data_IF_086477151633
#
_entry.id   IF_086477151633
#
_cell.length_a   1.000
_cell.length_b   1.000
_cell.length_c   1.000
_cell.angle_alpha   90.00
_cell.angle_beta   90.00
_cell.angle_gamma   90.00
#
_symmetry.space_group_name_H-M   'P 1'
#
loop_
_entity.id
_entity.type
_entity.pdbx_description
1 polymer ?
#
# COMPACT_ATOMS: atom_id res chain seq x y z
N UNK A 1 20.19 -2.87 -5.44
CA UNK A 1 21.81 -3.19 -5.57
C UNK A 1 22.21 -1.28 -5.85
N UNK A 2 23.35 -1.08 -4.81
CA UNK A 2 23.91 0.94 -5.18
C UNK A 2 24.43 0.47 -6.40
N UNK A 3 24.05 1.12 -7.41
CA UNK A 3 24.97 1.45 -8.84
C UNK A 3 26.38 1.85 -8.24
N UNK A 4 27.34 1.24 -9.21
CA UNK A 4 28.76 1.92 -8.90
C UNK A 4 29.04 3.38 -9.81
N UNK A 5 29.47 4.16 -9.53
CA UNK A 5 30.33 5.24 -9.98
C UNK A 5 30.32 4.69 -11.64
N UNK A 6 31.07 3.71 -11.44
CA UNK A 6 30.94 2.57 -13.22
C UNK A 6 30.37 2.37 -13.49
N UNK A 7 29.39 1.95 -12.69
CA UNK A 7 27.87 1.42 -13.56
C UNK A 7 27.20 2.63 -13.90
N UNK A 8 27.08 3.54 -13.64
CA UNK A 8 26.58 5.11 -13.75
C UNK A 8 27.24 5.41 -14.96
N UNK A 9 28.11 5.42 -15.22
CA UNK A 9 29.12 6.41 -16.06
C UNK A 9 29.05 5.52 -17.74
N UNK A 10 28.85 3.91 -17.50
CA UNK A 10 28.59 3.17 -18.52
C UNK A 10 27.31 3.73 -19.00
N UNK A 11 26.27 3.31 -17.82
CA UNK A 11 24.66 3.96 -18.49
C UNK A 11 24.54 5.17 -19.50
N UNK A 12 25.65 6.13 -18.85
CA UNK A 12 25.78 7.45 -19.39
C UNK A 12 26.49 7.49 -20.86
N UNK A 13 27.44 6.85 -20.77
CA UNK A 13 28.23 6.33 -22.40
C UNK A 13 27.34 5.61 -23.46
N UNK A 14 26.53 4.85 -22.79
CA UNK A 14 25.79 4.07 -23.62
C UNK A 14 24.52 4.83 -24.43
N UNK A 15 23.90 6.04 -23.52
CA UNK A 15 23.00 7.13 -23.57
C UNK A 15 23.60 7.70 -24.35
N UNK A 16 25.15 7.93 -24.66
CA UNK A 16 25.38 9.21 -25.12
C UNK A 16 25.27 10.45 -24.59
N UNK A 17 25.36 10.79 -23.42
CA UNK A 17 25.25 11.55 -22.75
C UNK A 17 26.73 12.15 -21.92
N UNK A 18 27.79 11.35 -21.59
CA UNK A 18 29.27 11.60 -21.58
C UNK A 18 30.44 10.52 -22.65
N UNK A 19 31.36 11.50 -22.92
CA UNK A 19 32.29 10.38 -23.88
C UNK A 19 33.26 9.47 -23.37
N UNK A 20 33.65 8.94 -21.82
CA UNK A 20 34.45 8.14 -20.97
C UNK A 20 33.69 7.80 -19.69
N UNK A 21 33.51 6.50 -19.64
CA UNK A 21 33.28 5.85 -18.56
C UNK A 21 34.60 6.61 -17.23
N UNK A 22 35.43 6.41 -17.60
CA UNK A 22 37.13 6.66 -16.89
C UNK A 22 36.80 8.36 -16.74
N UNK A 23 36.30 8.92 -17.40
CA UNK A 23 36.44 10.44 -17.11
C UNK A 23 35.27 11.07 -15.96
N UNK A 24 33.90 9.98 -16.02
CA UNK A 24 32.92 10.18 -15.06
C UNK A 24 33.30 9.41 -13.82
N UNK A 25 33.74 8.69 -13.81
CA UNK A 25 33.97 7.76 -12.67
C UNK A 25 35.06 8.83 -11.92
N UNK A 26 35.97 9.21 -12.52
CA UNK A 26 37.26 10.17 -11.65
C UNK A 26 36.57 11.78 -11.28
N UNK A 27 35.40 11.91 -11.77
CA UNK A 27 34.62 12.87 -11.33
C UNK A 27 33.55 12.95 -10.04
N UNK A 28 33.23 11.55 -10.46
CA UNK A 28 31.99 10.67 -9.23
C UNK A 28 32.93 10.44 -7.95
N UNK A 29 33.98 10.10 -8.31
CA UNK A 29 35.10 9.78 -7.01
C UNK A 29 35.18 11.31 -5.92
N UNK A 30 35.90 11.90 -6.68
CA UNK A 30 36.29 13.28 -6.05
C UNK A 30 34.79 14.02 -5.52
N UNK A 31 33.15 13.90 -5.55
CA UNK A 31 32.34 14.53 -5.37
C UNK A 31 31.91 13.90 -3.90
N UNK A 32 31.65 14.51 -3.21
CA UNK A 32 31.46 13.79 -1.56
C UNK A 32 29.76 13.46 -2.07
N UNK A 33 29.19 14.60 -2.59
CA UNK A 33 27.59 14.64 -3.12
C UNK A 33 27.54 13.44 -3.94
N UNK A 34 28.07 12.42 -4.95
CA UNK A 34 27.68 11.26 -5.65
C UNK A 34 27.30 10.78 -5.00
N UNK A 35 27.23 10.01 -3.57
CA UNK A 35 26.87 9.33 -2.80
C UNK A 35 25.05 9.38 -2.96
N UNK A 36 24.93 10.92 -2.73
CA UNK A 36 23.34 10.94 -2.78
C UNK A 36 22.50 11.09 -4.02
N UNK A 37 23.50 10.22 -5.57
CA UNK A 37 22.44 10.22 -6.46
C UNK A 37 21.53 8.93 -6.26
N UNK A 38 20.18 9.15 -6.37
CA UNK A 38 19.15 8.33 -5.99
C UNK A 38 19.04 7.24 -7.66
N UNK A 39 18.73 6.16 -7.46
CA UNK A 39 18.05 5.60 -8.32
C UNK A 39 16.85 5.96 -9.10
N UNK A 40 16.84 6.58 -10.86
CA UNK A 40 15.68 6.42 -10.94
C UNK A 40 15.92 7.09 -12.49
N UNK A 41 15.44 7.59 -13.64
CA UNK A 41 15.76 8.22 -15.00
C UNK A 41 15.87 9.93 -14.66
N UNK A 42 16.98 9.94 -15.35
CA UNK A 42 17.16 11.53 -15.62
C UNK A 42 17.38 11.94 -17.13
N UNK A 43 17.05 13.32 -17.10
CA UNK A 43 16.62 13.97 -18.25
C UNK A 43 17.85 14.68 -18.54
N UNK A 44 19.20 14.50 -19.10
CA UNK A 44 20.30 14.96 -19.19
C UNK A 44 20.54 15.06 -20.73
N UNK A 45 21.59 16.02 -21.16
CA UNK A 45 21.71 16.35 -22.69
C UNK A 45 22.66 15.55 -23.32
N UNK A 46 22.50 15.54 -24.44
CA UNK A 46 23.93 14.34 -24.53
C UNK A 46 25.28 15.44 -25.28
N UNK A 47 26.37 14.62 -25.12
CA UNK A 47 27.80 15.59 -25.16
C UNK A 47 28.25 16.48 -23.77
N UNK A 48 27.38 16.12 -22.88
CA UNK A 48 28.30 16.76 -21.33
C UNK A 48 29.19 16.00 -21.30
N UNK A 49 29.87 17.34 -20.36
CA UNK A 49 31.37 16.83 -19.57
C UNK A 49 30.65 16.10 -18.42
N UNK A 50 31.93 15.24 -18.20
CA UNK A 50 31.93 14.52 -16.78
C UNK A 50 31.11 15.21 -15.58
N UNK A 51 31.52 16.56 -15.42
CA UNK A 51 31.41 17.21 -14.57
C UNK A 51 29.79 18.05 -14.50
N UNK A 52 29.43 17.91 -15.88
CA UNK A 52 28.37 18.54 -16.21
C UNK A 52 27.38 17.83 -15.88
N UNK A 53 27.25 16.18 -16.21
CA UNK A 53 26.46 14.93 -16.09
C UNK A 53 26.36 14.66 -14.94
N UNK A 54 27.55 14.99 -13.90
CA UNK A 54 27.28 14.76 -12.54
C UNK A 54 26.26 15.25 -11.78
N UNK A 55 26.78 16.94 -12.21
CA UNK A 55 25.98 17.81 -11.19
C UNK A 55 24.87 17.53 -11.83
N UNK A 56 23.86 17.35 -13.15
CA UNK A 56 22.60 17.41 -13.61
C UNK A 56 22.49 15.52 -13.07
N UNK A 57 22.83 14.42 -12.62
CA UNK A 57 22.16 13.74 -11.83
C UNK A 57 22.13 14.02 -10.03
N UNK A 58 22.63 15.02 -9.86
CA UNK A 58 22.49 15.71 -8.44
C UNK A 58 21.37 16.57 -8.34
N UNK A 59 21.21 17.31 -9.60
CA UNK A 59 20.21 17.99 -9.83
C UNK A 59 18.57 16.83 -9.53
N UNK A 60 17.88 17.57 -8.77
CA UNK A 60 16.27 16.92 -8.55
C UNK A 60 15.47 16.87 -9.80
N UNK A 61 16.12 18.12 -10.35
CA UNK A 61 14.73 18.76 -11.11
C UNK A 61 15.00 17.96 -12.63
N UNK A 62 16.58 17.37 -12.26
CA UNK A 62 16.43 16.21 -13.91
C UNK A 62 16.11 15.24 -13.94
N UNK A 63 15.40 14.22 -12.57
CA UNK A 63 14.69 13.11 -12.39
C UNK A 63 13.74 13.14 -12.83
N UNK A 64 13.18 12.22 -13.65
CA UNK A 64 12.09 12.25 -14.26
C UNK A 64 11.69 10.47 -14.17
N UNK A 65 11.62 10.31 -12.71
CA UNK A 65 10.83 9.26 -12.23
C UNK A 65 9.63 9.25 -12.54
N UNK A 66 8.92 8.03 -13.77
CA UNK A 66 7.75 8.81 -14.31
C UNK A 66 6.87 7.65 -13.88
N UNK A 67 6.99 6.69 -13.07
CA UNK A 67 5.74 6.01 -12.35
C UNK A 67 5.95 5.70 -11.05
N UNK A 68 4.40 5.95 -10.39
CA UNK A 68 3.63 6.08 -9.63
C UNK A 68 4.19 4.12 -9.02
N UNK A 69 4.37 3.42 -8.03
CA UNK A 69 4.23 2.26 -7.85
C UNK A 69 2.92 2.06 -6.68
N UNK A 70 1.84 1.26 -6.23
CA UNK A 70 1.23 1.19 -5.52
C UNK A 70 1.43 -0.37 -4.87
N UNK A 71 1.38 -0.75 -3.95
CA UNK A 71 1.26 -1.99 -3.53
C UNK A 71 0.23 -2.22 -2.81
N UNK A 72 -0.71 -3.78 -2.54
CA UNK A 72 -0.87 -3.79 -1.66
C UNK A 72 -0.61 -3.63 0.21
N UNK A 73 -1.89 -3.25 0.76
CA UNK A 73 -1.62 -3.16 1.97
C UNK A 73 -1.41 -1.45 2.48
N UNK A 74 -0.74 -0.80 1.13
CA UNK A 74 -0.16 0.77 1.45
C UNK A 74 -1.58 1.45 2.30
N UNK A 75 -1.35 2.30 2.76
CA UNK A 75 -2.21 3.38 3.65
C UNK A 75 -2.32 4.32 2.59
N UNK A 76 -3.21 4.83 2.31
CA UNK A 76 -3.39 6.28 1.42
C UNK A 76 -2.44 7.32 1.65
N UNK A 77 -1.82 7.34 3.35
CA UNK A 77 -0.86 8.89 3.46
C UNK A 77 0.09 8.17 3.00
N UNK A 78 0.45 6.76 2.82
CA UNK A 78 1.94 6.76 1.90
C UNK A 78 1.75 6.70 0.27
N UNK A 79 0.71 6.57 -0.51
CA UNK A 79 0.01 6.99 -1.82
C UNK A 79 0.29 8.28 -2.17
N UNK A 80 -0.19 9.40 -1.11
CA UNK A 80 0.22 10.71 -1.38
C UNK A 80 1.57 11.02 -0.92
N UNK A 81 2.26 10.81 -0.23
CA UNK A 81 3.64 10.69 -0.40
C UNK A 81 4.54 10.63 -1.54
N UNK A 82 4.09 9.44 -2.36
CA UNK A 82 4.74 8.41 -3.06
C UNK A 82 4.29 9.60 -4.13
N UNK A 83 3.28 9.77 -4.35
CA UNK A 83 2.89 11.07 -5.26
C UNK A 83 3.68 12.68 -5.72
N UNK A 84 4.08 12.96 -3.98
CA UNK A 84 4.35 14.03 -3.78
C UNK A 84 6.11 13.88 -4.22
N UNK A 85 6.82 12.93 -3.85
CA UNK A 85 7.97 12.35 -4.25
C UNK A 85 8.58 12.16 -5.97
N UNK A 86 7.35 11.89 -6.45
CA UNK A 86 7.88 10.94 -7.74
C UNK A 86 7.13 12.27 -8.62
N UNK A 87 5.86 13.32 -8.87
CA UNK A 87 5.61 14.30 -9.43
C UNK A 87 6.23 15.63 -8.92
N UNK A 88 7.33 15.79 -7.90
CA UNK A 88 7.59 17.25 -7.36
C UNK A 88 6.89 18.08 -7.44
N UNK A 89 5.63 17.87 -6.66
CA UNK A 89 4.80 18.56 -6.29
C UNK A 89 4.24 18.71 -4.54
N UNK A 90 3.74 19.96 -3.92
CA UNK A 90 3.73 19.75 -2.70
C UNK A 90 2.40 19.12 -2.16
N UNK A 91 2.48 18.97 -0.64
CA UNK A 91 1.56 17.56 0.41
C UNK A 91 0.00 18.62 0.06
N UNK A 92 0.40 19.91 0.20
CA UNK A 92 -1.22 20.86 0.28
C UNK A 92 -1.51 20.69 -1.66
N UNK A 93 -0.93 20.40 -2.36
CA UNK A 93 -1.64 20.00 -3.98
C UNK A 93 -1.98 18.67 -4.02
N UNK A 94 -1.39 17.76 -3.28
CA UNK A 94 -2.04 16.11 -3.34
C UNK A 94 -3.31 16.13 -2.23
N UNK A 95 -3.12 16.83 -1.13
CA UNK A 95 -4.37 17.01 -0.60
C UNK A 95 -5.69 17.64 -1.01
N UNK A 96 -5.40 18.44 -2.10
CA UNK A 96 -6.58 19.32 -2.38
C UNK A 96 -7.24 18.96 -3.75
N UNK A 97 -6.34 17.42 -4.26
CA UNK A 97 -6.63 16.66 -5.40
C UNK A 97 -7.33 15.69 -4.82
N UNK A 98 -6.87 15.22 -3.73
CA UNK A 98 -8.00 14.17 -2.65
C UNK A 98 -9.66 15.03 -2.48
N UNK A 99 -9.41 15.95 -1.91
CA UNK A 99 -10.44 16.86 -1.24
C UNK A 99 -11.36 16.89 -2.60
N UNK A 100 -10.82 17.23 -3.90
CA UNK A 100 -11.69 17.27 -4.32
C UNK A 100 -12.16 15.65 -5.37
N UNK A 101 -13.32 15.00 -4.38
CA UNK A 101 -14.17 13.52 -4.93
C UNK A 101 -14.58 14.07 -6.50
N UNK A 102 -15.46 14.68 -6.55
CA UNK A 102 -15.87 14.64 -8.04
C UNK A 102 -14.84 14.53 -8.83
N UNK A 103 -13.82 15.63 -8.43
CA UNK A 103 -12.23 15.27 -10.02
C UNK A 103 -11.55 14.05 -9.76
N UNK A 104 -11.41 13.04 -8.87
CA UNK A 104 -10.58 12.39 -8.87
C UNK A 104 -11.78 11.03 -9.35
N UNK A 105 -13.49 11.40 -9.26
CA UNK A 105 -14.44 9.85 -9.46
C UNK A 105 -14.40 8.95 -8.54
N UNK A 106 -13.92 9.44 -7.25
CA UNK A 106 -14.72 8.59 -5.86
C UNK A 106 -16.11 8.68 -5.94
N UNK A 107 -16.63 7.28 -5.92
CA UNK A 107 -17.93 6.86 -5.56
C UNK A 107 -18.60 7.27 -4.70
N UNK A 108 -19.58 7.44 -4.31
CA UNK A 108 -20.46 8.25 -3.07
C UNK A 108 -20.52 7.15 -2.01
N UNK A 109 -20.21 5.76 -2.28
CA UNK A 109 -20.21 4.84 -1.20
C UNK A 109 -18.90 4.65 -0.58
N UNK A 110 -18.28 5.54 -1.06
CA UNK A 110 -16.88 6.04 -0.17
C UNK A 110 -16.58 6.57 0.79
N UNK A 111 -17.80 7.65 1.01
CA UNK A 111 -18.04 8.43 2.28
C UNK A 111 -16.92 9.48 1.99
N UNK A 112 -16.53 10.00 0.82
CA UNK A 112 -15.34 11.16 0.96
C UNK A 112 -13.97 10.92 1.31
N UNK A 113 -13.77 9.12 1.45
CA UNK A 113 -12.14 9.13 1.71
C UNK A 113 -12.07 8.21 0.68
N UNK A 114 -11.01 8.11 0.25
CA UNK A 114 -10.36 7.34 -0.40
C UNK A 114 -9.43 5.99 -0.21
N UNK A 115 -9.69 5.82 1.08
CA UNK A 115 -8.87 5.05 1.91
C UNK A 115 -9.62 3.44 0.71
N UNK A 116 -8.41 2.62 0.68
CA UNK A 116 -9.10 1.41 0.11
C UNK A 116 -9.88 1.36 -1.52
N UNK A 117 -9.48 3.14 -1.96
CA UNK A 117 -9.81 3.14 -3.36
C UNK A 117 -8.49 2.99 -4.19
N UNK A 118 -7.73 3.06 -4.12
CA UNK A 118 -6.17 3.50 -5.15
C UNK A 118 -5.47 1.82 -5.58
N UNK A 119 -6.17 1.68 -6.77
CA UNK A 119 -5.83 0.21 -7.19
C UNK A 119 -4.28 0.21 -6.93
N UNK A 120 -3.81 -0.67 -6.46
CA UNK A 120 -2.68 -1.56 -6.39
C UNK A 120 -2.28 -1.80 -7.73
N UNK A 121 -0.81 -1.13 -8.33
CA UNK A 121 -0.51 -1.49 -10.40
C UNK A 121 0.77 -0.23 -9.94
N UNK A 122 1.07 -0.24 -11.03
CA UNK A 122 2.33 0.87 -11.57
C UNK A 122 1.36 1.62 -12.47
N UNK A 123 1.88 3.14 -11.96
CA UNK A 123 1.47 4.37 -12.90
C UNK A 123 2.31 4.96 -13.10
N UNK A 124 2.19 5.26 -14.64
CA UNK A 124 3.07 6.07 -15.50
C UNK A 124 2.66 7.39 -15.38
N UNK A 125 3.23 8.69 -15.01
CA UNK A 125 3.22 10.04 -14.73
C UNK A 125 4.06 10.56 -16.35
N UNK A 126 3.29 11.49 -17.03
CA UNK A 126 3.57 11.88 -17.73
C UNK A 126 3.65 13.41 -17.48
N UNK A 127 4.42 14.43 -18.58
CA UNK A 127 4.46 15.99 -18.23
C UNK A 127 3.06 16.64 -17.83
N UNK A 128 1.99 16.09 -18.76
CA UNK A 128 0.77 17.09 -18.53
C UNK A 128 -0.22 16.01 -17.19
N UNK A 129 0.14 15.14 -16.70
CA UNK A 129 -0.19 14.68 -15.44
C UNK A 129 0.08 15.91 -14.43
N UNK A 130 -1.32 16.09 -13.44
CA UNK A 130 -1.64 16.29 -12.07
C UNK A 130 -2.12 15.62 -11.16
N UNK A 131 -2.03 15.68 -9.88
CA UNK A 131 -2.06 14.75 -8.69
C UNK A 131 -3.49 14.30 -9.23
N UNK A 132 -4.26 14.83 -9.30
CA UNK A 132 -6.21 14.74 -9.42
C UNK A 132 -6.30 13.58 -11.03
N UNK A 133 -5.20 13.86 -12.14
CA UNK A 133 -5.56 12.67 -13.24
C UNK A 133 -4.94 11.50 -12.41
N UNK A 134 -3.71 11.88 -11.87
CA UNK A 134 -3.13 10.25 -11.50
C UNK A 134 -4.41 9.05 -10.30
N UNK A 135 -4.30 10.33 -9.92
CA UNK A 135 -5.53 9.69 -8.31
C UNK A 135 -6.81 9.00 -8.93
N UNK A 136 -7.01 10.09 -10.52
CA UNK A 136 -8.27 9.33 -10.99
C UNK A 136 -8.07 7.83 -11.64
N UNK A 137 -7.17 7.84 -12.44
CA UNK A 137 -6.69 6.63 -13.05
C UNK A 137 -6.57 5.63 -11.87
N UNK A 138 -6.57 5.83 -10.25
CA UNK A 138 -6.02 4.97 -9.47
C UNK A 138 -7.44 4.37 -9.00
N UNK A 139 -8.28 5.85 -8.43
CA UNK A 139 -9.58 5.08 -8.52
C UNK A 139 -10.35 4.23 -9.04
N UNK A 140 -10.51 5.12 -10.55
CA UNK A 140 -11.09 3.91 -11.77
C UNK A 140 -10.73 2.45 -11.86
N UNK A 141 -9.55 2.76 -11.51
CA UNK A 141 -8.57 1.36 -11.49
C UNK A 141 -9.71 0.32 -10.65
N UNK A 142 -9.51 0.76 -8.95
CA UNK A 142 -10.33 0.12 -8.24
C UNK A 142 -11.76 -0.19 -8.94
N UNK A 143 -12.51 0.75 -8.94
CA UNK A 143 -14.00 0.98 -9.96
C UNK A 143 -14.26 -0.44 -10.75
N UNK A 144 -13.54 -0.76 -11.54
CA UNK A 144 -13.36 -1.35 -13.27
C UNK A 144 -13.40 -2.66 -12.34
N UNK A 145 -12.55 -2.66 -11.56
CA UNK A 145 -12.10 -3.90 -10.21
C UNK A 145 -13.04 -4.53 -10.29
N UNK A 146 -13.91 -3.83 -9.10
CA UNK A 146 -15.11 -4.21 -8.71
C UNK A 146 -15.76 -4.59 -10.16
N UNK A 147 -16.24 -3.48 -10.68
CA UNK A 147 -17.35 -4.08 -11.56
C UNK A 147 -17.14 -5.70 -12.46
N UNK A 148 -15.62 -5.81 -12.96
CA UNK A 148 -15.45 -6.52 -13.46
C UNK A 148 -15.48 -8.32 -12.59
N UNK A 149 -15.18 -8.44 -10.96
CA UNK A 149 -15.61 -9.14 -9.79
C UNK A 149 -17.44 -8.58 -9.34
N UNK A 150 -17.77 -8.34 -10.20
CA UNK A 150 -19.76 -8.27 -10.10
C UNK A 150 -19.71 -7.47 -8.61
N UNK A 151 -19.15 -6.88 -8.46
CA UNK A 151 -19.77 -6.43 -6.76
C UNK A 151 -20.81 -5.29 -7.21
N UNK A 152 -21.82 -5.39 -6.24
CA UNK A 152 -22.60 -4.00 -7.03
C UNK A 152 -22.48 -3.00 -5.94
N UNK A 153 -22.55 -1.89 -6.36
CA UNK A 153 -22.36 -1.10 -5.57
C UNK A 153 -22.69 -0.46 -4.18
N UNK A 154 -23.71 -0.92 -4.09
CA UNK A 154 -23.31 -0.71 -2.76
C UNK A 154 -22.65 -1.88 -1.64
N UNK A 155 -22.20 -2.72 -1.77
CA UNK A 155 -21.43 -3.47 -1.19
C UNK A 155 -19.69 -3.26 -1.43
N UNK A 156 -19.69 -2.21 -2.40
CA UNK A 156 -18.46 -2.09 -2.96
C UNK A 156 -17.67 -1.47 -1.48
N UNK A 157 -17.81 -0.51 -0.56
CA UNK A 157 -17.16 -0.01 0.27
C UNK A 157 -16.79 -1.36 1.15
N UNK A 158 -18.27 -2.00 2.15
CA UNK A 158 -17.57 -3.28 2.89
C UNK A 158 -17.21 -4.37 2.15
N UNK A 159 -16.71 -4.72 1.34
CA UNK A 159 -15.82 -5.47 -0.09
C UNK A 159 -14.37 -4.88 0.40
N UNK A 160 -14.26 -3.71 0.34
CA UNK A 160 -12.96 -3.17 0.32
C UNK A 160 -12.32 -3.10 1.60
N UNK A 161 -13.57 -2.73 3.16
CA UNK A 161 -13.20 -3.05 4.30
C UNK A 161 -12.25 -4.30 4.46
N UNK A 162 -13.79 -4.99 4.68
CA UNK A 162 -13.20 -6.92 4.41
C UNK A 162 -11.53 -6.84 4.04
N UNK A 163 -11.51 -6.82 2.86
CA UNK A 163 -10.22 -6.95 1.96
C UNK A 163 -9.40 -6.51 2.75
N UNK A 164 -9.23 -5.72 2.86
CA UNK A 164 -8.08 -4.46 3.48
C UNK A 164 -7.57 -5.25 5.04
N UNK A 165 -8.42 -5.61 5.88
CA UNK A 165 -8.28 -6.30 6.65
C UNK A 165 -7.29 -7.45 6.60
N UNK A 166 -8.26 -8.41 5.48
CA UNK A 166 -7.71 -9.84 4.87
C UNK A 166 -5.93 -9.65 4.74
N UNK A 167 -5.62 -8.49 4.27
CA UNK A 167 -4.50 -8.29 3.88
C UNK A 167 -3.50 -7.95 4.72
N UNK A 168 -3.99 -7.39 5.67
CA UNK A 168 -3.33 -6.74 6.67
C UNK A 168 -2.95 -8.05 7.82
N UNK A 169 -3.82 -9.13 7.39
CA UNK A 169 -3.71 -10.03 8.77
C UNK A 169 -2.71 -11.48 7.94
N UNK A 170 -3.37 -11.43 6.62
CA UNK A 170 -2.42 -12.77 6.20
C UNK A 170 -1.95 -12.34 4.36
N UNK A 171 -1.16 -13.13 4.55
CA UNK A 171 0.09 -12.79 3.23
C UNK A 171 -0.20 -13.99 2.32
N UNK A 172 -0.26 -15.29 3.06
CA UNK A 172 -0.69 -16.40 1.99
C UNK A 172 -1.80 -16.84 1.77
N UNK A 173 -2.05 -16.56 0.32
CA UNK A 173 -2.86 -17.16 -0.11
C UNK A 173 -4.17 -18.07 -0.08
N UNK A 174 -3.86 -19.11 0.45
CA UNK A 174 -4.24 -20.33 0.68
C UNK A 174 -5.35 -20.24 2.14
N UNK A 175 -4.68 -18.92 2.35
CA UNK A 175 -5.64 -18.73 4.13
C UNK A 175 -6.61 -17.27 4.06
N UNK A 176 -6.56 -16.65 2.50
CA UNK A 176 -7.36 -15.80 3.09
C UNK A 176 -8.57 -15.77 3.24
N UNK A 177 -9.13 -16.78 2.30
CA UNK A 177 -10.89 -17.02 2.25
C UNK A 177 -11.29 -17.82 3.62
N UNK A 178 -10.21 -18.25 4.63
CA UNK A 178 -10.56 -18.68 5.84
C UNK A 178 -10.45 -17.20 6.86
N UNK A 179 -9.39 -16.55 6.66
CA UNK A 179 -9.76 -15.79 7.50
C UNK A 179 -10.84 -14.69 6.86
N UNK A 180 -10.94 -14.12 6.08
CA UNK A 180 -12.24 -13.54 5.32
C UNK A 180 -13.79 -14.42 6.11
N UNK A 181 -13.76 -15.78 6.16
CA UNK A 181 -14.54 -16.25 6.79
C UNK A 181 -14.34 -16.21 8.60
N UNK A 182 -13.76 -16.27 8.70
CA UNK A 182 -13.50 -15.91 10.52
C UNK A 182 -14.13 -13.81 10.67
N UNK A 183 -13.55 -13.53 9.82
CA UNK A 183 -14.46 -12.05 9.99
C UNK A 183 -15.82 -12.14 9.42
N UNK A 184 -16.72 -13.23 8.44
CA UNK A 184 -17.88 -12.98 8.62
C UNK A 184 -18.59 -13.12 10.12
N UNK A 185 -17.79 -14.91 10.22
CA UNK A 185 -18.30 -15.43 11.50
C UNK A 185 -18.65 -14.53 13.06
N UNK A 186 -17.72 -13.86 13.26
CA UNK A 186 -16.75 -12.81 14.38
C UNK A 186 -18.16 -11.47 14.05
N UNK A 187 -18.15 -10.89 12.33
CA UNK A 187 -19.88 -10.02 12.25
C UNK A 187 -20.66 -10.87 12.71
N UNK A 188 -21.06 -12.17 12.79
CA UNK A 188 -22.30 -12.99 12.91
C UNK A 188 -22.60 -13.12 14.41
N UNK A 189 -21.42 -13.12 15.13
CA UNK A 189 -21.25 -13.34 17.26
C UNK A 189 -21.59 -12.61 17.29
N UNK A 190 -22.75 -11.97 17.23
CA UNK A 190 -23.39 -10.73 18.30
C UNK A 190 -23.15 -10.99 19.72
N UNK A 191 -23.43 -12.29 19.90
CA UNK A 191 -24.44 -12.52 21.21
C UNK A 191 -23.74 -13.81 21.84
N UNK A 192 -22.31 -13.90 20.84
CA UNK A 192 -21.51 -15.00 21.33
C UNK A 192 -20.27 -14.66 22.17
N UNK A 193 -19.17 -15.11 21.94
CA UNK A 193 -17.92 -15.61 22.16
C UNK A 193 -17.41 -14.08 21.52
N UNK A 194 -17.70 -13.53 20.95
CA UNK A 194 -16.75 -12.12 20.24
C UNK A 194 -17.47 -11.04 20.12
N UNK A 195 -18.42 -11.03 20.13
CA UNK A 195 -19.64 -10.06 20.38
C UNK A 195 -19.98 -8.65 18.96
N UNK A 196 -19.19 -9.81 18.30
CA UNK A 196 -18.93 -8.60 17.04
C UNK A 196 -18.35 -7.86 17.06
N UNK A 197 -16.93 -8.32 17.81
CA UNK A 197 -15.52 -7.86 17.68
C UNK A 197 -15.04 -8.44 16.93
N UNK A 198 -14.57 -7.62 15.88
CA UNK A 198 -13.12 -8.27 14.75
C UNK A 198 -11.98 -8.50 15.25
N UNK A 199 -11.49 -7.87 16.60
CA UNK A 199 -10.16 -8.14 16.97
C UNK A 199 -8.75 -7.97 16.17
N UNK A 200 -9.00 -7.22 15.52
CA UNK A 200 -7.90 -7.60 14.69
C UNK A 200 -6.88 -6.40 14.96
N UNK A 201 -5.53 -7.07 15.06
CA UNK A 201 -4.33 -6.57 15.35
C UNK A 201 -3.80 -5.18 14.27
N UNK A 202 -4.02 -5.50 12.48
CA UNK A 202 -3.89 -4.52 12.00
C UNK A 202 -5.24 -3.26 11.66
N UNK A 203 -6.01 -3.57 12.42
CA UNK A 203 -6.97 -2.38 12.86
C UNK A 203 -6.93 -1.33 13.72
N UNK A 204 -6.16 -2.11 14.58
CA UNK A 204 -6.10 -1.01 15.70
C UNK A 204 -4.50 -0.48 15.52
N UNK A 205 -3.70 -0.68 15.17
CA UNK A 205 -2.27 -0.37 14.46
C UNK A 205 -2.62 0.97 13.26
N UNK A 206 -3.72 0.75 12.39
CA UNK A 206 -4.14 1.73 11.64
C UNK A 206 -4.58 2.77 12.50
N UNK A 207 -5.71 2.50 13.18
CA UNK A 207 -6.38 3.57 14.29
C UNK A 207 -5.06 4.47 14.88
N UNK A 208 -4.16 3.94 15.31
CA UNK A 208 -3.28 4.45 15.87
C UNK A 208 -1.88 5.20 15.17
N UNK A 209 -2.15 5.11 13.79
CA UNK A 209 -0.81 5.58 12.84
C UNK A 209 -0.12 4.43 12.35
N UNK A 210 0.25 3.36 12.99
CA UNK A 210 1.28 2.70 12.60
C UNK A 210 0.94 1.69 11.71
N UNK A 211 2.27 1.81 11.11
CA UNK A 211 2.18 0.89 9.39
C UNK A 211 2.57 -0.55 9.96
N UNK A 212 3.49 -1.21 10.62
CA UNK A 212 3.77 -2.32 11.13
C UNK A 212 3.81 -2.45 12.20
N UNK A 213 4.17 -4.14 12.98
CA UNK A 213 4.78 -4.41 14.40
C UNK A 213 3.15 -4.94 14.80
N UNK A 214 3.83 -5.27 16.17
CA UNK A 214 2.65 -5.61 17.23
C UNK A 214 1.85 -4.51 17.90
N UNK A 215 0.50 -4.30 18.36
CA UNK A 215 0.53 -3.05 19.26
C UNK A 215 0.56 -3.77 20.45
N UNK A 216 1.09 -2.20 20.87
CA UNK A 216 1.46 -2.62 22.36
C UNK A 216 0.30 -2.50 23.29
N UNK A 217 0.21 -2.55 24.53
CA UNK A 217 -0.60 -1.46 25.24
C UNK A 217 -1.73 -0.68 25.28
N UNK A 218 -0.60 0.07 25.17
CA UNK A 218 -1.13 1.43 24.77
C UNK A 218 -2.58 1.63 23.72
N UNK A 219 -1.49 0.98 22.63
CA UNK A 219 -1.91 0.92 21.50
C UNK A 219 -3.65 -0.28 21.20
N UNK A 220 -3.20 -1.40 22.22
CA UNK A 220 -5.01 -1.85 22.38
C UNK A 220 -5.79 -1.01 23.37
N UNK A 221 -5.32 0.07 24.80
CA UNK A 221 -5.96 0.44 25.53
C UNK A 221 -7.06 1.90 24.42
N UNK A 222 -6.35 2.05 23.44
CA UNK A 222 -6.53 3.41 22.26
C UNK A 222 -8.29 3.32 22.22
N UNK A 223 -9.22 4.34 22.47
CA UNK A 223 -10.22 3.96 22.12
C UNK A 223 -10.12 4.60 20.86
N UNK A 224 -10.06 4.60 19.77
CA UNK A 224 -10.36 4.58 18.54
C UNK A 224 -11.56 4.09 17.96
N UNK A 225 -12.19 4.63 16.90
CA UNK A 225 -13.34 3.82 15.50
C UNK A 225 -12.36 2.53 14.98
N UNK A 226 -11.79 2.43 14.86
CA UNK A 226 -10.85 1.38 14.19
C UNK A 226 -10.40 0.46 14.70
N UNK A 227 -10.45 0.08 16.44
CA UNK A 227 -9.81 -0.35 17.26
C UNK A 227 -11.28 -1.26 17.80
N UNK A 228 -10.89 -2.18 16.75
CA UNK A 228 -11.96 -3.59 16.51
C UNK A 228 -11.66 -4.51 17.39
N UNK A 229 -11.43 -4.10 18.59
CA UNK A 229 -10.62 -4.37 19.96
C UNK A 229 -11.61 -4.51 21.08
N UNK A 230 -12.29 -3.02 20.74
CA UNK A 230 -12.96 -2.49 21.17
C UNK A 230 -14.30 -2.21 20.75
N UNK A 231 -14.40 -1.69 19.86
CA UNK A 231 -16.01 -1.51 18.99
C UNK A 231 -16.29 -2.53 17.96
N UNK A 232 -17.38 -3.41 18.15
CA UNK A 232 -18.10 -4.55 17.88
C UNK A 232 -18.44 -3.84 15.70
N UNK A 233 -18.43 -4.62 14.71
CA UNK A 233 -18.16 -4.26 13.71
C UNK A 233 -17.22 -4.11 12.67
N UNK A 234 -17.58 -3.55 11.92
CA UNK A 234 -16.48 -2.78 10.93
C UNK A 234 -15.99 -1.49 11.01
N UNK A 235 -14.59 -1.43 10.86
CA UNK A 235 -14.24 0.25 10.92
C UNK A 235 -14.94 1.07 10.07
N UNK A 236 -14.56 2.37 10.43
CA UNK A 236 -15.40 3.14 8.97
C UNK A 236 -15.07 3.53 7.88
N UNK A 237 -13.52 2.85 7.63
CA UNK A 237 -13.26 2.83 6.47
C UNK A 237 -12.26 1.57 6.01
N UNK A 238 -11.91 1.28 4.95
CA UNK A 238 -10.44 0.32 4.49
C UNK A 238 -9.23 0.93 5.28
N UNK A 239 -8.62 0.10 5.66
CA UNK A 239 -7.04 0.21 6.26
C UNK A 239 -6.02 0.18 5.48
N UNK A 240 -6.53 0.31 4.09
CA UNK A 240 -4.92 0.03 3.32
C UNK A 240 -5.80 -0.60 1.91
N UNK A 241 -4.99 -0.19 0.75
CA UNK A 241 -5.03 -0.54 -0.36
C UNK A 241 -5.26 -2.21 -1.03
N UNK A 242 -6.67 -2.43 -1.05
CA UNK A 242 -6.63 -4.10 -0.88
C UNK A 242 -6.22 -4.72 -2.43
N UNK A 243 -5.67 -6.17 -2.08
CA UNK A 243 -5.24 -7.03 -3.13
C UNK A 243 -6.40 -7.60 -3.75
N UNK A 244 -6.50 -7.64 -5.02
CA UNK A 244 -7.39 -8.36 -5.94
C UNK A 244 -7.25 -9.96 -5.50
N UNK A 245 -6.61 -10.85 -5.04
CA UNK A 245 -6.57 -11.82 -3.83
C UNK A 245 -7.69 -11.77 -2.87
N UNK A 246 -7.26 -10.29 -1.92
CA UNK A 246 -8.15 -10.19 -0.91
C UNK A 246 -9.40 -9.66 -1.31
N UNK A 247 -9.98 -9.27 -1.93
CA UNK A 247 -11.38 -9.18 -2.35
C UNK A 247 -11.79 -10.37 -3.05
N UNK A 248 -11.34 -11.05 -3.60
CA UNK A 248 -11.69 -12.30 -4.27
C UNK A 248 -11.82 -13.73 -2.89
N UNK A 249 -10.94 -13.47 -1.96
CA UNK A 249 -11.24 -14.06 -0.63
C UNK A 249 -12.84 -13.43 0.28
N UNK A 250 -13.00 -12.44 0.34
CA UNK A 250 -14.12 -11.94 0.74
C UNK A 250 -15.37 -12.16 0.01
N UNK A 251 -15.50 -12.12 -1.31
CA UNK A 251 -16.43 -12.34 -2.05
C UNK A 251 -16.63 -14.38 -2.32
N UNK A 252 -15.78 -14.80 -1.84
CA UNK A 252 -15.93 -16.16 -1.71
C UNK A 252 -15.21 -17.08 -0.54
N UNK A 253 -15.57 -16.68 -0.01
CA UNK A 253 -15.14 -17.11 2.28
C UNK A 253 -15.47 -18.91 2.03
N UNK A 254 -14.23 -19.19 2.64
CA UNK A 254 -14.06 -20.49 3.13
C UNK A 254 -15.40 -21.05 3.50
N UNK A 255 -15.54 -22.01 3.56
CA UNK A 255 -17.00 -22.92 4.28
C UNK A 255 -16.27 -23.12 5.71
N UNK A 256 -16.68 -22.71 7.15
CA UNK A 256 -16.15 -23.42 8.60
C UNK A 256 -16.75 -22.50 9.32
N UNK A 257 -16.66 -22.85 10.40
CA UNK A 257 -17.33 -22.26 11.83
C UNK A 257 -15.85 -21.57 12.69
N UNK A 258 -14.71 -20.75 11.58
CA UNK A 258 -13.97 -20.55 12.96
C UNK A 258 -14.13 -19.00 13.33
N UNK A 259 -13.57 -18.90 15.08
CA UNK A 259 -13.68 -17.64 15.12
C UNK A 259 -12.29 -17.00 15.36
N UNK A 260 -11.35 -17.79 15.23
CA UNK A 260 -10.14 -17.62 15.52
C UNK A 260 -8.89 -18.03 14.86
N UNK A 261 -8.02 -17.52 14.76
CA UNK A 261 -6.68 -18.03 13.75
C UNK A 261 -5.56 -17.71 14.65
N UNK A 262 -4.04 -18.25 14.16
CA UNK A 262 -2.76 -17.90 14.96
C UNK A 262 -2.05 -18.03 13.81
N UNK A 263 -0.97 -17.80 13.17
CA UNK A 263 0.33 -18.52 12.81
C UNK A 263 0.88 -18.85 13.81
N UNK A 264 1.58 -20.52 13.12
CA UNK A 264 2.34 -21.47 14.59
C UNK A 264 3.59 -20.97 13.73
N UNK A 265 3.78 -20.68 12.45
CA UNK A 265 5.15 -20.72 12.19
C UNK A 265 5.37 -19.76 11.29
N UNK A 266 6.56 -18.65 11.88
CA UNK A 266 6.59 -17.68 10.88
C UNK A 266 7.38 -17.98 9.66
N UNK A 267 8.19 -18.90 9.57
CA UNK A 267 9.21 -19.07 8.45
C UNK A 267 8.41 -19.72 6.96
N UNK A 268 7.01 -20.46 7.79
CA UNK A 268 6.51 -21.07 6.40
C UNK A 268 5.34 -20.79 6.17
N UNK A 269 4.73 -19.58 7.53
CA UNK A 269 3.64 -19.17 7.86
C UNK A 269 2.22 -20.09 7.80
N UNK A 270 2.62 -21.26 8.63
CA UNK A 270 2.04 -22.13 8.81
C UNK A 270 0.56 -21.21 10.15
N UNK A 271 -0.62 -21.38 9.55
CA UNK A 271 -1.99 -20.76 10.33
C UNK A 271 -2.70 -22.08 10.32
N UNK A 272 -3.28 -21.93 12.02
CA UNK A 272 -4.16 -22.42 12.70
C UNK A 272 -5.20 -22.04 13.14
N UNK A 273 -6.57 -21.97 12.31
CA UNK A 273 -8.05 -22.04 12.98
C UNK A 273 -8.84 -22.79 13.93
N UNK A 274 -9.58 -21.59 14.76
CA UNK A 274 -10.25 -22.66 15.56
C UNK A 274 -11.48 -21.93 15.81
N UNK A 275 -12.64 -22.48 16.28
CA UNK A 275 -14.18 -22.24 16.24
C UNK A 275 -14.36 -22.07 17.72
N UNK A 276 -13.66 -21.92 18.89
CA UNK A 276 -13.31 -21.65 20.40
C UNK A 276 -12.49 -21.46 20.76
N UNK A 277 -12.32 -20.18 21.76
CA UNK A 277 -11.33 -19.83 22.80
C UNK A 277 -10.13 -21.22 22.85
N UNK A 278 -11.08 -21.77 23.71
CA UNK A 278 -10.04 -23.06 24.21
C UNK A 278 -9.46 -23.84 23.29
N UNK A 279 -10.02 -24.15 21.80
CA UNK A 279 -8.94 -24.51 20.62
C UNK A 279 -8.11 -23.60 20.19
N UNK A 280 -8.35 -21.98 20.37
CA UNK A 280 -7.13 -21.34 19.87
C UNK A 280 -6.20 -21.44 21.13
N UNK A 281 -6.26 -21.56 22.20
CA UNK A 281 -5.22 -21.23 23.30
C UNK A 281 -4.62 -22.93 22.70
N UNK A 282 -5.00 -23.66 22.68
CA UNK A 282 -4.17 -24.74 22.43
C UNK A 282 -3.45 -24.90 21.52
N UNK A 283 -4.06 -24.11 20.08
CA UNK A 283 -3.65 -23.54 18.87
C UNK A 283 -1.98 -22.58 19.24
N UNK A 284 -2.03 -22.03 20.23
CA UNK A 284 -1.05 -21.20 20.49
C UNK A 284 0.12 -21.33 21.26
N UNK A 285 0.18 -23.16 21.90
CA UNK A 285 1.28 -23.60 22.99
C UNK A 285 1.95 -24.23 21.27
N UNK A 286 1.63 -24.66 20.48
CA UNK A 286 2.29 -25.04 19.53
C UNK A 286 3.41 -23.92 18.12
#
# INVERSE_FOLDING_TARGET
PISSGRDIGQTLVDAGVVKSVGAFVRQFEKTAASMSIRPGTYRLKQQMSAAGALAGLLDETNRVDSTITITSGQKMSEVKKRIVDIMGVTEEQVDAAFADTEAIGLPSEAGGNAEGWLLPGSYEVSEDDTPTTVIARMVKGTVDELDRLGVAPADRQTVLIKASIVDGEMNIDKYMPMVARVIENRLADTNGETKGMLGMDSTVLYGVGKTSGVPDQADLDNDNPYNTRLHAGLPPTPIGQPSEKAIKAVLNPAEGTWLYFVTVNLDTGETLFASTLEEQEKNREQ
#
